data_IF_792197702277
#
_entry.id   IF_792197702277
#
_cell.length_a   1.000
_cell.length_b   1.000
_cell.length_c   1.000
_cell.angle_alpha   90.00
_cell.angle_beta   90.00
_cell.angle_gamma   90.00
#
_symmetry.space_group_name_H-M   'P 1'
#
loop_
_entity.id
_entity.type
_entity.pdbx_description
1 polymer ?
#
# COMPACT_ATOMS: atom_id res chain seq x y z
N UNK A 1 16.02 -8.29 -25.76
CA UNK A 1 16.40 -8.04 -24.46
C UNK A 1 16.10 -9.38 -23.67
N UNK A 2 17.54 -9.36 -22.56
CA UNK A 2 17.50 -10.64 -21.95
C UNK A 2 16.41 -10.32 -20.91
N UNK A 3 15.74 -11.49 -20.37
CA UNK A 3 14.44 -10.76 -19.61
C UNK A 3 14.97 -11.68 -18.27
N UNK A 4 15.68 -10.36 -17.33
CA UNK A 4 16.27 -10.80 -16.38
C UNK A 4 15.17 -11.25 -15.11
N UNK A 5 15.41 -12.44 -14.95
CA UNK A 5 14.83 -13.06 -13.24
C UNK A 5 14.58 -12.25 -12.22
N UNK A 6 13.10 -12.54 -11.68
CA UNK A 6 12.42 -11.53 -10.74
C UNK A 6 13.63 -11.68 -9.63
N UNK A 7 14.47 -12.19 -9.65
CA UNK A 7 15.30 -12.80 -8.34
C UNK A 7 16.43 -11.85 -8.77
N UNK A 8 17.34 -11.73 -9.66
CA UNK A 8 18.32 -10.96 -9.88
C UNK A 8 17.73 -9.42 -10.01
N UNK A 9 16.68 -8.93 -10.04
CA UNK A 9 16.26 -7.76 -9.74
C UNK A 9 16.05 -7.27 -8.64
N UNK A 10 15.60 -8.50 -7.92
CA UNK A 10 15.49 -7.80 -6.30
C UNK A 10 17.24 -7.50 -5.77
N UNK A 11 17.87 -8.47 -6.17
CA UNK A 11 19.76 -8.72 -5.96
C UNK A 11 19.99 -6.89 -5.96
N UNK A 12 19.48 -6.67 -7.28
CA UNK A 12 20.47 -5.05 -7.98
C UNK A 12 19.60 -4.70 -7.08
N UNK A 13 18.36 -4.72 -6.78
CA UNK A 13 17.51 -3.36 -5.78
C UNK A 13 18.04 -3.79 -4.10
N UNK A 14 18.31 -4.55 -4.07
CA UNK A 14 18.98 -4.93 -2.51
C UNK A 14 20.42 -3.95 -2.56
N UNK A 15 21.50 -3.96 -3.42
CA UNK A 15 22.68 -3.80 -3.73
C UNK A 15 22.37 -1.96 -3.96
N UNK A 16 21.39 -1.30 -4.23
CA UNK A 16 21.35 0.12 -4.44
C UNK A 16 22.08 -0.19 -6.21
N UNK A 17 21.76 -0.85 -7.20
CA UNK A 17 22.33 -0.63 -8.52
C UNK A 17 21.15 -0.45 -9.89
N UNK A 18 20.11 0.13 -8.94
CA UNK A 18 18.80 0.40 -9.85
C UNK A 18 18.66 2.04 -9.20
N UNK A 19 18.78 2.91 -10.72
CA UNK A 19 18.82 4.09 -10.60
C UNK A 19 17.02 4.11 -9.71
N UNK A 20 16.46 5.23 -9.17
CA UNK A 20 15.35 5.97 -8.58
C UNK A 20 13.96 5.89 -9.28
N UNK A 21 14.36 6.33 -11.03
CA UNK A 21 13.52 6.77 -11.75
C UNK A 21 12.89 5.73 -12.19
N UNK A 22 14.04 4.20 -12.54
CA UNK A 22 13.98 2.37 -12.80
C UNK A 22 13.01 2.28 -11.87
N UNK A 23 13.14 2.34 -10.50
CA UNK A 23 12.33 1.81 -9.40
C UNK A 23 10.62 2.24 -9.44
N UNK A 24 10.72 3.54 -9.29
CA UNK A 24 9.88 4.17 -9.75
C UNK A 24 8.62 4.10 -10.70
N UNK A 25 9.31 3.83 -11.79
CA UNK A 25 8.39 3.09 -13.13
C UNK A 25 8.31 1.33 -13.30
N UNK A 26 9.08 0.62 -12.27
CA UNK A 26 8.45 -0.56 -12.14
C UNK A 26 7.93 -1.07 -10.88
N UNK A 27 7.59 0.19 -10.06
CA UNK A 27 6.55 0.05 -9.15
C UNK A 27 5.32 0.65 -9.78
N UNK A 28 5.21 1.37 -11.03
CA UNK A 28 3.97 1.83 -11.49
C UNK A 28 3.53 0.78 -12.23
N UNK A 29 4.55 -0.27 -13.03
CA UNK A 29 3.75 -0.76 -13.83
C UNK A 29 3.15 -2.22 -13.09
N UNK A 30 3.66 -2.63 -11.88
CA UNK A 30 3.10 -3.58 -10.82
C UNK A 30 1.73 -2.52 -10.29
N UNK A 31 1.30 -1.31 -9.96
CA UNK A 31 0.10 -0.86 -9.44
C UNK A 31 -0.59 -0.99 -10.59
N UNK A 32 -0.12 -0.09 -12.57
CA UNK A 32 -1.10 -0.81 -13.05
C UNK A 32 -1.93 -2.15 -12.88
N UNK A 33 -1.00 -3.17 -13.44
CA UNK A 33 -1.40 -4.27 -13.38
C UNK A 33 -2.37 -4.56 -12.29
N UNK A 34 -2.16 -3.99 -10.89
CA UNK A 34 -3.09 -4.41 -9.66
C UNK A 34 -4.46 -3.65 -10.21
N UNK A 35 -4.35 -2.46 -10.68
CA UNK A 35 -5.56 -2.08 -10.72
C UNK A 35 -6.21 -2.49 -11.82
N UNK A 36 -5.89 -3.23 -13.24
CA UNK A 36 -6.40 -3.86 -14.13
C UNK A 36 -6.74 -4.96 -13.49
N UNK A 37 -6.40 -5.77 -12.04
CA UNK A 37 -6.86 -7.11 -11.69
C UNK A 37 -8.27 -6.58 -10.64
N UNK A 38 -7.74 -5.43 -10.40
CA UNK A 38 -8.93 -5.05 -8.76
C UNK A 38 -10.42 -4.77 -9.59
N UNK A 39 -10.13 -3.78 -10.76
CA UNK A 39 -11.17 -3.28 -11.58
C UNK A 39 -12.17 -4.18 -12.08
N UNK A 40 -13.28 -4.65 -12.03
CA UNK A 40 -14.28 -5.49 -13.02
C UNK A 40 -14.50 -5.21 -13.94
N UNK A 41 -15.34 -5.51 -14.88
CA UNK A 41 -16.21 -5.41 -16.24
C UNK A 41 -17.44 -4.93 -15.83
N UNK A 42 -17.99 -5.50 -14.73
CA UNK A 42 -19.43 -5.01 -14.27
C UNK A 42 -19.21 -4.70 -13.25
N UNK A 43 -20.24 -3.79 -12.33
CA UNK A 43 -20.55 -3.14 -10.81
C UNK A 43 -20.81 -4.35 -10.58
N UNK A 44 -21.80 -5.35 -10.96
CA UNK A 44 -22.21 -6.22 -10.13
C UNK A 44 -20.68 -7.33 -9.48
N UNK A 45 -19.89 -7.88 -10.76
CA UNK A 45 -18.91 -7.91 -10.15
C UNK A 45 -18.17 -7.69 -9.15
N UNK A 46 -17.61 -5.91 -9.22
CA UNK A 46 -17.15 -5.55 -8.24
C UNK A 46 -17.51 -5.59 -7.16
N UNK A 47 -18.71 -5.71 -6.70
CA UNK A 47 -19.56 -5.87 -5.58
C UNK A 47 -19.44 -7.60 -5.18
N UNK A 48 -19.76 -8.37 -6.04
CA UNK A 48 -19.46 -9.70 -5.57
C UNK A 48 -17.97 -10.17 -4.87
N UNK A 49 -17.37 -9.46 -5.94
CA UNK A 49 -15.93 -9.46 -5.29
C UNK A 49 -15.28 -8.87 -3.97
N UNK A 50 -16.36 -7.54 -3.90
CA UNK A 50 -16.11 -6.98 -2.52
C UNK A 50 -16.79 -8.36 -1.32
N UNK A 51 -18.13 -8.40 -1.83
CA UNK A 51 -18.64 -9.54 -0.90
C UNK A 51 -17.83 -10.38 0.00
N UNK A 52 -16.81 -11.13 -1.57
CA UNK A 52 -16.24 -12.37 -0.97
C UNK A 52 -15.32 -11.86 -0.55
N UNK A 53 -14.64 -10.95 -0.19
CA UNK A 53 -13.41 -10.49 0.45
C UNK A 53 -14.07 -10.44 1.79
N UNK A 54 -15.04 -9.47 1.93
CA UNK A 54 -15.43 -9.67 3.10
C UNK A 54 -16.00 -10.91 4.17
N UNK A 55 -16.81 -11.32 3.29
CA UNK A 55 -16.98 -12.80 4.09
C UNK A 55 -15.80 -13.89 4.52
N UNK A 56 -14.35 -13.37 3.34
CA UNK A 56 -13.57 -14.56 3.98
C UNK A 56 -12.49 -14.17 5.18
N UNK A 57 -12.93 -12.67 5.48
CA UNK A 57 -12.59 -12.28 6.56
C UNK A 57 -12.90 -12.45 7.57
N UNK A 58 -14.26 -12.76 7.80
CA UNK A 58 -15.29 -12.66 8.93
C UNK A 58 -14.97 -14.23 9.35
N UNK A 59 -14.40 -15.54 8.87
CA UNK A 59 -13.76 -16.40 9.29
C UNK A 59 -12.26 -16.79 9.62
N UNK A 60 -11.74 -15.52 9.21
CA UNK A 60 -10.19 -15.32 10.00
C UNK A 60 -9.93 -14.73 11.17
N UNK A 61 -8.96 -15.37 12.35
CA UNK A 61 -8.66 -14.79 12.67
C UNK A 61 -8.45 -13.53 13.22
N UNK A 62 -8.44 -13.08 14.56
CA UNK A 62 -8.23 -11.24 14.68
C UNK A 62 -7.17 -10.85 14.22
N UNK A 63 -5.91 -12.01 13.94
CA UNK A 63 -4.34 -11.24 13.39
C UNK A 63 -4.10 -12.63 13.41
N UNK A 64 -3.18 -12.73 12.11
CA UNK A 64 -1.71 -13.54 11.77
C UNK A 64 -0.88 -13.33 11.55
N UNK A 65 0.17 -13.52 11.58
CA UNK A 65 1.36 -13.31 11.58
C UNK A 65 2.19 -12.10 12.35
N UNK A 66 1.56 -12.36 14.09
CA UNK A 66 1.56 -11.20 14.64
C UNK A 66 3.09 -10.74 15.23
N UNK A 67 3.79 -11.68 15.61
CA UNK A 67 5.19 -11.62 16.21
C UNK A 67 6.35 -11.52 15.07
N UNK A 68 6.04 -12.00 13.70
CA UNK A 68 6.89 -12.06 12.76
C UNK A 68 6.66 -10.53 11.77
N UNK A 69 5.74 -9.66 11.85
CA UNK A 69 5.25 -8.10 11.93
C UNK A 69 6.01 -7.48 12.80
N UNK A 70 5.83 -8.07 14.17
CA UNK A 70 6.45 -7.28 15.07
C UNK A 70 8.18 -6.55 14.55
N UNK A 71 8.69 -8.52 14.76
CA UNK A 71 10.31 -8.50 14.61
C UNK A 71 10.59 -7.62 13.16
N UNK A 72 9.65 -7.85 11.95
CA UNK A 72 10.61 -7.57 11.10
C UNK A 72 10.20 -5.97 10.48
N UNK A 73 9.21 -4.87 11.21
CA UNK A 73 9.09 -3.93 10.93
C UNK A 73 8.70 -3.04 11.95
N UNK A 74 8.42 -3.33 12.77
CA UNK A 74 7.67 -2.15 13.96
C UNK A 74 8.92 -2.05 15.39
N UNK A 75 9.92 -2.90 15.25
CA UNK A 75 11.00 -2.65 16.21
C UNK A 75 12.26 -2.57 16.07
N UNK A 76 12.45 -1.81 15.03
CA UNK A 76 13.16 -0.57 14.55
C UNK A 76 13.95 0.53 15.32
N UNK A 77 15.20 0.81 15.54
CA UNK A 77 16.10 1.36 16.51
C UNK A 77 15.47 3.07 16.53
N UNK A 78 15.27 2.95 17.97
CA UNK A 78 14.35 4.88 18.08
C UNK A 78 15.43 5.83 17.52
N UNK A 79 17.03 5.60 17.29
CA UNK A 79 17.55 6.52 16.93
C UNK A 79 18.02 6.98 15.08
N UNK A 80 16.79 5.66 14.44
CA UNK A 80 16.82 5.67 13.08
C UNK A 80 15.27 6.25 12.88
N UNK A 81 14.50 5.84 13.59
CA UNK A 81 13.24 6.68 13.40
C UNK A 81 13.28 8.24 13.61
N UNK A 82 13.86 8.59 14.91
CA UNK A 82 14.18 10.28 14.72
C UNK A 82 14.91 10.85 13.52
N UNK A 83 15.74 10.00 12.43
CA UNK A 83 16.49 10.69 12.07
C UNK A 83 15.36 10.53 10.42
N UNK A 84 14.74 9.15 9.91
CA UNK A 84 13.52 9.23 8.98
C UNK A 84 12.61 10.14 9.56
N UNK A 85 11.89 10.17 10.69
CA UNK A 85 10.70 10.97 10.52
C UNK A 85 11.05 12.34 11.39
N UNK A 86 9.70 12.99 11.18
CA UNK A 86 9.56 14.22 12.08
C UNK A 86 9.69 14.14 13.47
N UNK A 87 9.63 15.47 14.38
CA UNK A 87 9.64 15.56 15.25
C UNK A 87 8.69 14.75 16.22
N UNK A 88 7.71 14.00 15.76
CA UNK A 88 6.53 13.33 16.29
C UNK A 88 6.79 11.87 16.33
N UNK A 89 7.63 11.62 15.47
CA UNK A 89 8.10 10.20 15.06
C UNK A 89 6.81 9.15 14.37
N UNK A 90 6.03 10.17 13.36
CA UNK A 90 5.11 9.60 13.10
C UNK A 90 5.27 8.85 11.76
N UNK A 91 5.39 7.90 11.53
CA UNK A 91 5.24 6.75 10.78
C UNK A 91 3.70 6.74 9.74
N UNK A 92 2.80 7.85 9.75
CA UNK A 92 1.19 7.58 9.46
C UNK A 92 1.01 8.87 8.51
N UNK A 93 0.46 8.59 7.47
CA UNK A 93 0.06 9.92 6.18
C UNK A 93 -0.19 11.38 7.22
N UNK A 94 0.60 12.55 7.07
CA UNK A 94 0.07 13.55 7.41
C UNK A 94 -1.64 14.01 7.29
N UNK A 95 -2.27 13.97 8.25
CA UNK A 95 -3.70 14.00 7.79
C UNK A 95 -3.70 15.73 7.82
N UNK A 96 -3.11 16.26 6.89
CA UNK A 96 -4.60 17.53 5.92
C UNK A 96 -5.37 17.11 6.24
N UNK A 97 -6.56 17.75 7.30
CA UNK A 97 -8.01 17.52 7.00
C UNK A 97 -8.38 17.99 6.09
N UNK A 98 -8.68 17.42 4.66
CA UNK A 98 -9.03 17.34 3.23
C UNK A 98 -10.84 17.55 4.10
N UNK A 99 -11.39 18.55 4.61
CA UNK A 99 -12.88 18.26 4.79
C UNK A 99 -13.52 18.51 3.72
N UNK A 100 -14.44 17.60 2.93
CA UNK A 100 -15.61 17.62 2.55
C UNK A 100 -15.71 19.08 2.10
N UNK A 101 -15.86 19.17 1.07
CA UNK A 101 -16.06 20.64 0.62
C UNK A 101 -16.92 19.61 -0.98
N UNK A 102 -17.90 18.74 -0.34
CA UNK A 102 -18.45 18.69 -1.11
C UNK A 102 -20.32 18.61 -0.48
N UNK A 103 -21.42 19.60 -0.76
CA UNK A 103 -22.43 19.55 -0.10
C UNK A 103 -22.44 20.26 1.24
N UNK A 104 -23.19 21.11 1.34
CA UNK A 104 -23.99 22.38 2.06
C UNK A 104 -24.40 23.05 0.93
N UNK A 105 -24.36 22.89 0.25
CA UNK A 105 -25.55 23.97 -1.12
C UNK A 105 -26.73 23.28 -1.39
N UNK A 106 -27.48 22.98 -0.45
CA UNK A 106 -29.32 21.97 -0.68
C UNK A 106 -29.92 22.40 0.83
N UNK A 107 -30.08 23.02 0.57
CA UNK A 107 -31.20 23.54 2.22
C UNK A 107 -31.54 24.68 2.32
N UNK A 108 -32.40 25.71 1.81
CA UNK A 108 -33.06 26.60 1.74
C UNK A 108 -34.85 26.32 1.06
N UNK A 109 -35.30 26.28 2.34
CA UNK A 109 -36.97 26.33 2.44
C UNK A 109 -37.21 27.88 2.50
#
# INVERSE_FOLDING_TARGET
MSVESKQGLLKKFELGLIPDDEIKKLIRIELARRLQWGYKSTYEEQIAHLLNLTHSLRHMNIAMEVDTLDSHMYEVPIDFQKFMHGSTLKGRYNTMRVYLLVNSNNGHI
#
